data_IF_477222028363
#
_entry.id   IF_477222028363
#
_cell.length_a   1.000
_cell.length_b   1.000
_cell.length_c   1.000
_cell.angle_alpha   90.00
_cell.angle_beta   90.00
_cell.angle_gamma   90.00
#
_symmetry.space_group_name_H-M   'P 1'
#
loop_
_entity.id
_entity.type
_entity.pdbx_description
1 polymer ?
#
# COMPACT_ATOMS: atom_id res chain seq x y z
N UNK A 1 32.29 7.17 27.15
CA UNK A 1 32.82 7.00 26.08
C UNK A 1 33.20 5.55 26.17
N UNK A 2 32.43 5.31 24.87
CA UNK A 2 32.08 3.66 24.78
C UNK A 2 32.76 3.11 23.70
N UNK A 3 33.89 2.44 23.53
CA UNK A 3 34.70 2.15 22.57
C UNK A 3 33.87 1.22 21.70
N UNK A 4 34.06 1.23 20.38
CA UNK A 4 33.69 0.14 19.31
C UNK A 4 34.18 -0.74 19.41
N UNK A 5 34.28 -2.00 19.59
CA UNK A 5 35.15 -3.29 19.04
C UNK A 5 33.96 -4.48 19.58
N UNK A 6 33.92 -5.16 18.38
CA UNK A 6 33.64 -6.60 18.52
C UNK A 6 31.79 -6.72 18.05
N UNK A 7 31.10 -6.83 17.18
CA UNK A 7 31.25 -7.46 16.03
C UNK A 7 30.17 -8.75 16.46
N UNK A 8 29.48 -8.43 18.07
CA UNK A 8 28.44 -9.96 18.76
C UNK A 8 27.27 -9.13 19.30
N UNK A 9 26.51 -8.90 18.95
CA UNK A 9 25.46 -8.76 19.79
C UNK A 9 24.93 -9.68 20.99
N UNK A 10 25.64 -9.66 21.88
CA UNK A 10 25.40 -10.46 23.50
C UNK A 10 24.18 -10.12 23.67
N UNK A 11 22.81 -10.97 23.09
CA UNK A 11 21.81 -11.12 23.57
C UNK A 11 21.28 -11.54 25.35
N UNK A 12 22.59 -12.66 25.40
CA UNK A 12 22.57 -13.12 26.70
C UNK A 12 22.18 -12.02 27.80
N UNK A 13 23.01 -10.67 27.71
CA UNK A 13 23.16 -9.76 28.89
C UNK A 13 21.40 -9.29 29.07
N UNK A 14 20.38 -9.17 27.96
CA UNK A 14 19.16 -8.90 28.20
C UNK A 14 18.01 -9.88 28.32
N UNK A 15 18.64 -11.25 28.63
CA UNK A 15 17.88 -12.73 29.17
C UNK A 15 18.11 -12.87 30.27
N UNK A 16 19.58 -12.90 30.84
CA UNK A 16 19.77 -13.24 31.86
C UNK A 16 19.73 -12.40 33.11
N UNK A 17 18.81 -11.98 33.95
CA UNK A 17 18.90 -10.98 35.15
C UNK A 17 20.07 -11.22 35.59
N UNK A 18 21.48 -10.22 35.25
CA UNK A 18 22.33 -9.94 36.14
C UNK A 18 21.86 -9.03 37.59
N UNK A 19 21.95 -9.80 38.59
CA UNK A 19 21.84 -8.72 39.65
C UNK A 19 22.05 -7.27 39.99
N UNK A 20 21.90 -6.47 38.69
CA UNK A 20 21.58 -4.84 39.17
C UNK A 20 20.05 -4.22 38.77
N UNK A 21 19.48 -3.71 39.38
CA UNK A 21 18.45 -3.11 39.15
C UNK A 21 18.18 -2.15 37.87
N UNK A 22 17.84 -2.87 36.83
CA UNK A 22 16.83 -2.34 35.66
C UNK A 22 15.56 -3.05 35.47
N UNK A 23 14.36 -2.68 34.71
CA UNK A 23 13.06 -3.41 34.34
C UNK A 23 13.32 -4.28 33.62
N UNK A 24 13.40 -5.63 33.62
CA UNK A 24 13.39 -6.53 32.61
C UNK A 24 12.66 -6.01 31.51
N UNK A 25 13.00 -5.94 30.36
CA UNK A 25 12.75 -5.46 29.32
C UNK A 25 11.58 -7.17 29.06
N UNK A 26 10.44 -6.79 29.20
CA UNK A 26 9.32 -7.97 27.96
C UNK A 26 9.65 -7.98 27.01
N UNK A 27 9.58 -9.04 26.23
CA UNK A 27 9.41 -9.78 24.80
C UNK A 27 8.34 -8.74 24.20
N UNK A 28 7.38 -8.24 24.15
CA UNK A 28 6.49 -6.97 23.53
C UNK A 28 7.30 -5.68 23.72
N UNK A 29 8.10 -5.11 24.44
CA UNK A 29 8.58 -4.20 24.45
C UNK A 29 10.40 -4.32 23.95
N UNK A 30 10.57 -5.78 23.83
CA UNK A 30 11.65 -5.39 23.25
C UNK A 30 11.76 -5.53 21.52
N UNK A 31 10.43 -6.18 20.93
CA UNK A 31 10.31 -6.09 19.67
C UNK A 31 9.71 -4.54 18.98
N UNK A 32 9.17 -3.77 20.32
CA UNK A 32 8.53 -2.71 19.63
C UNK A 32 9.59 -1.71 20.00
N UNK A 33 11.09 -2.24 20.69
CA UNK A 33 11.94 -1.32 20.64
C UNK A 33 12.80 -1.64 19.49
N UNK A 34 12.86 -2.76 19.14
CA UNK A 34 13.93 -2.87 17.55
C UNK A 34 13.10 -1.89 16.22
N UNK A 35 11.56 -1.99 16.22
CA UNK A 35 10.86 -0.80 15.43
C UNK A 35 11.03 0.44 15.36
N UNK A 36 11.32 0.92 16.63
CA UNK A 36 11.74 2.47 17.12
C UNK A 36 12.99 2.84 16.76
N UNK A 37 13.73 2.20 16.38
CA UNK A 37 15.41 2.10 15.62
C UNK A 37 14.94 2.94 14.25
N UNK A 38 15.94 3.88 14.16
CA UNK A 38 15.56 4.53 12.97
C UNK A 38 17.02 4.81 12.20
N UNK A 39 17.27 3.15 10.94
CA UNK A 39 19.07 3.39 9.82
C UNK A 39 19.53 4.44 10.52
N UNK A 40 18.91 5.48 10.03
CA UNK A 40 19.75 7.08 9.57
C UNK A 40 20.20 7.55 10.79
N UNK A 41 19.49 8.10 11.44
CA UNK A 41 19.47 8.56 12.94
C UNK A 41 19.96 7.77 14.11
N UNK A 42 19.96 6.48 13.82
CA UNK A 42 21.03 5.91 14.83
C UNK A 42 22.03 5.05 14.36
N UNK A 43 22.25 5.45 13.16
CA UNK A 43 23.40 4.86 12.58
C UNK A 43 23.75 3.16 12.69
N UNK A 44 22.51 2.52 12.64
CA UNK A 44 22.48 1.36 12.29
C UNK A 44 21.61 0.81 11.10
N UNK A 45 22.69 0.27 10.79
CA UNK A 45 22.24 -0.47 9.23
C UNK A 45 21.03 -1.35 9.09
N UNK A 46 20.52 -1.33 8.23
CA UNK A 46 18.66 -1.97 8.11
C UNK A 46 18.74 -3.08 8.22
N UNK A 47 19.79 -4.01 7.66
CA UNK A 47 19.94 -5.23 7.82
C UNK A 47 19.81 -5.63 9.09
N UNK A 48 20.77 -5.18 10.06
CA UNK A 48 21.05 -5.61 11.28
C UNK A 48 19.29 -5.75 12.35
N UNK A 49 18.64 -4.45 11.83
CA UNK A 49 16.93 -4.38 12.59
C UNK A 49 16.31 -5.07 12.05
N UNK A 50 16.87 -5.63 10.72
CA UNK A 50 15.59 -6.98 10.01
C UNK A 50 16.30 -8.19 11.13
N UNK A 51 17.30 -8.88 11.27
CA UNK A 51 17.93 -9.32 11.71
C UNK A 51 17.17 -9.82 13.14
N UNK A 52 17.44 -8.79 13.88
CA UNK A 52 17.12 -8.64 15.68
C UNK A 52 15.49 -9.40 15.48
N UNK A 53 14.76 -8.09 14.38
CA UNK A 53 13.43 -8.64 14.12
C UNK A 53 13.43 -10.43 14.09
N UNK A 54 13.75 -10.69 12.65
CA UNK A 54 13.46 -11.73 12.72
C UNK A 54 14.14 -12.96 13.89
N UNK A 55 15.14 -12.62 14.70
CA UNK A 55 15.53 -13.40 15.69
C UNK A 55 14.18 -13.79 16.94
N UNK A 56 13.23 -12.38 17.21
CA UNK A 56 12.03 -12.86 17.73
C UNK A 56 11.53 -13.40 17.42
N UNK A 57 10.87 -13.75 15.85
CA UNK A 57 10.11 -14.74 15.22
C UNK A 57 10.71 -16.05 15.02
N UNK A 58 12.10 -16.33 15.54
CA UNK A 58 12.53 -17.57 15.86
C UNK A 58 12.28 -18.21 17.07
N UNK A 59 12.13 -17.23 18.51
CA UNK A 59 12.12 -17.47 19.37
C UNK A 59 10.28 -17.49 20.08
N UNK A 60 9.47 -18.56 19.26
CA UNK A 60 8.21 -18.86 19.22
C UNK A 60 7.70 -18.66 20.60
N UNK A 61 8.65 -19.61 21.61
CA UNK A 61 7.79 -20.20 22.75
C UNK A 61 7.86 -18.65 23.64
N UNK A 62 8.85 -17.76 22.91
CA UNK A 62 8.83 -16.53 24.09
C UNK A 62 8.14 -15.23 23.48
N UNK A 63 8.09 -15.07 22.03
CA UNK A 63 7.00 -14.62 21.42
C UNK A 63 6.39 -15.00 20.34
N UNK A 64 4.94 -15.29 21.04
CA UNK A 64 3.99 -16.45 21.22
C UNK A 64 2.64 -15.15 20.38
N UNK A 65 1.95 -16.20 19.75
CA UNK A 65 0.31 -15.18 18.89
C UNK A 65 0.59 -14.46 19.72
N UNK A 66 0.02 -14.13 21.08
CA UNK A 66 -0.53 -13.48 21.98
C UNK A 66 0.50 -12.27 22.10
N UNK A 67 1.76 -12.27 21.93
CA UNK A 67 2.71 -10.94 22.16
C UNK A 67 2.86 -10.27 21.12
N UNK A 68 2.77 -11.36 19.93
CA UNK A 68 3.08 -10.74 18.62
C UNK A 68 1.26 -9.77 18.05
N UNK A 69 0.45 -10.10 18.59
CA UNK A 69 -0.66 -9.24 18.50
C UNK A 69 -0.61 -8.16 19.13
N UNK A 70 -0.34 -8.37 20.71
CA UNK A 70 -0.35 -7.51 21.65
C UNK A 70 0.89 -5.89 20.90
N UNK A 71 1.72 -6.66 20.20
CA UNK A 71 3.17 -5.54 19.46
C UNK A 71 1.81 -5.03 18.42
N UNK A 72 2.10 -5.39 17.50
CA UNK A 72 1.27 -5.44 16.28
C UNK A 72 0.15 -4.26 17.01
N UNK A 73 -0.50 -4.56 17.52
CA UNK A 73 -1.67 -2.99 17.84
C UNK A 73 -1.15 -1.94 18.58
N UNK A 74 0.10 -2.28 19.22
CA UNK A 74 0.93 -1.34 19.83
C UNK A 74 1.20 -0.30 18.40
N UNK A 75 2.17 -1.15 18.10
CA UNK A 75 2.90 -0.37 16.55
C UNK A 75 2.01 0.57 15.67
N UNK A 76 0.72 -0.24 15.23
CA UNK A 76 0.11 0.62 14.40
C UNK A 76 -0.75 2.06 14.95
N UNK A 77 -0.62 1.99 15.93
CA UNK A 77 -0.69 3.44 16.47
C UNK A 77 0.17 4.24 16.74
N UNK A 78 1.26 4.25 16.44
CA UNK A 78 2.48 4.88 16.62
C UNK A 78 2.47 6.13 14.87
N UNK A 79 3.16 7.20 15.73
CA UNK A 79 3.04 8.31 14.33
C UNK A 79 3.98 9.10 14.75
N UNK A 80 5.17 8.77 13.34
CA UNK A 80 4.96 8.16 12.22
C UNK A 80 4.31 6.67 12.37
N UNK A 81 4.22 6.13 11.49
CA UNK A 81 4.04 4.76 11.51
C UNK A 81 5.61 3.95 11.28
N UNK A 82 5.95 2.85 12.32
CA UNK A 82 7.22 2.21 11.92
C UNK A 82 7.34 1.77 10.56
N UNK A 83 9.15 1.83 10.44
CA UNK A 83 9.40 1.26 8.75
C UNK A 83 9.16 -0.13 8.51
N UNK A 84 9.65 -0.94 9.57
CA UNK A 84 9.46 -2.31 9.24
C UNK A 84 7.90 -3.06 9.60
N UNK A 85 7.18 -1.90 10.13
CA UNK A 85 5.48 -2.40 10.26
C UNK A 85 4.98 -3.55 9.58
N UNK A 86 5.07 -3.14 8.24
CA UNK A 86 3.95 -4.39 7.56
C UNK A 86 5.04 -5.42 7.02
N UNK A 87 6.54 -5.52 7.37
CA UNK A 87 7.13 -6.44 7.16
C UNK A 87 6.86 -7.75 8.31
N UNK A 88 6.49 -7.01 9.57
CA UNK A 88 6.44 -7.81 11.19
C UNK A 88 4.92 -8.42 10.62
N UNK A 89 3.59 -7.48 9.98
CA UNK A 89 2.60 -8.25 9.74
C UNK A 89 2.59 -9.71 9.01
N UNK A 90 3.34 -9.04 7.40
CA UNK A 90 3.74 -10.53 6.96
C UNK A 90 4.32 -11.65 7.78
N UNK A 91 5.28 -11.19 8.49
CA UNK A 91 6.01 -12.49 9.25
C UNK A 91 4.79 -12.74 10.68
N UNK A 92 3.77 -12.22 10.43
CA UNK A 92 3.12 -12.74 11.48
C UNK A 92 2.06 -13.80 10.91
N UNK A 93 1.32 -13.14 9.95
CA UNK A 93 0.37 -14.16 9.28
C UNK A 93 1.59 -15.34 8.96
N UNK A 94 2.64 -15.51 8.43
CA UNK A 94 3.03 -16.60 8.04
C UNK A 94 3.56 -17.48 9.33
N UNK A 95 3.70 -16.87 10.32
CA UNK A 95 4.76 -17.65 11.53
C UNK A 95 3.03 -17.92 12.77
N UNK A 96 1.63 -17.36 11.92
CA UNK A 96 0.45 -17.95 13.08
C UNK A 96 -0.76 -17.48 12.30
N UNK A 97 -1.27 -18.31 11.22
CA UNK A 97 -2.58 -18.26 10.45
C UNK A 97 -3.27 -17.49 11.17
N UNK A 98 -4.06 -18.34 12.46
CA UNK A 98 -4.85 -17.48 13.63
C UNK A 98 -5.10 -16.34 13.77
N UNK A 99 -3.82 -15.52 13.30
CA UNK A 99 -3.67 -13.78 13.49
C UNK A 99 -4.48 -12.93 12.11
N UNK A 100 -5.00 -13.63 11.33
CA UNK A 100 -5.60 -13.38 9.42
C UNK A 100 -6.55 -12.05 10.07
N UNK A 101 -7.58 -12.51 10.43
CA UNK A 101 -8.84 -11.33 11.01
C UNK A 101 -8.50 -10.47 11.51
N UNK A 102 -7.82 -10.55 12.85
CA UNK A 102 -6.99 -9.59 13.22
C UNK A 102 -6.23 -8.74 12.97
N UNK A 103 -5.23 -9.27 11.75
CA UNK A 103 -4.54 -8.54 10.66
C UNK A 103 -5.61 -7.56 9.85
N UNK A 104 -6.56 -8.28 9.52
CA UNK A 104 -7.85 -7.51 8.71
C UNK A 104 -8.10 -6.03 9.11
N UNK A 105 -8.29 -6.30 10.28
CA UNK A 105 -8.60 -4.98 11.27
C UNK A 105 -7.71 -4.36 11.41
N UNK A 106 -6.22 -4.79 11.64
CA UNK A 106 -5.05 -3.29 11.55
C UNK A 106 -4.93 -3.36 10.40
N UNK A 107 -5.22 -3.96 8.97
CA UNK A 107 -4.55 -3.10 7.73
C UNK A 107 -6.26 -2.25 7.55
N UNK A 108 -7.60 -2.16 7.89
CA UNK A 108 -8.72 -1.27 7.80
C UNK A 108 -7.93 -0.20 8.52
N UNK A 109 -7.44 0.11 9.66
CA UNK A 109 -6.66 1.38 10.43
C UNK A 109 -5.92 1.77 9.22
N UNK A 110 -4.70 1.04 8.85
CA UNK A 110 -3.86 1.84 7.61
C UNK A 110 -4.42 2.21 6.69
N UNK A 111 -5.21 1.83 5.88
CA UNK A 111 -6.05 2.81 5.37
C UNK A 111 -7.15 4.19 5.69
N UNK A 112 -7.55 4.22 6.51
CA UNK A 112 -7.60 5.93 7.71
C UNK A 112 -6.26 6.14 7.99
N UNK A 113 -5.05 5.50 7.59
CA UNK A 113 -3.61 6.18 8.25
C UNK A 113 -3.33 7.01 7.34
N UNK A 114 -3.82 6.57 5.67
CA UNK A 114 -3.79 6.63 3.91
C UNK A 114 -1.92 6.11 4.11
N UNK A 115 -2.06 5.15 4.50
CA UNK A 115 -0.61 3.78 4.34
C UNK A 115 0.04 3.83 2.67
N UNK A 116 -0.83 4.27 1.83
CA UNK A 116 -0.19 4.55 0.41
C UNK A 116 0.74 5.92 0.27
N UNK A 117 0.53 6.79 0.90
CA UNK A 117 1.76 7.78 1.07
C UNK A 117 2.99 7.40 1.64
N UNK A 118 3.39 6.05 2.28
CA UNK A 118 4.64 5.73 2.51
C UNK A 118 4.59 4.54 1.07
N UNK A 119 5.47 4.32 0.68
CA UNK A 119 5.52 3.33 -0.69
C UNK A 119 6.17 1.97 0.11
N UNK A 120 7.23 2.20 0.60
CA UNK A 120 8.02 1.02 1.43
C UNK A 120 6.47 0.15 2.04
N UNK A 121 6.22 0.83 3.08
CA UNK A 121 4.63 0.44 3.99
C UNK A 121 3.60 -0.36 3.16
N UNK A 122 2.92 0.58 1.91
CA UNK A 122 2.14 0.85 0.71
C UNK A 122 2.24 -0.87 -0.07
N UNK A 123 3.23 -1.07 -0.67
CA UNK A 123 4.25 -2.32 -0.96
C UNK A 123 3.79 -3.46 -0.15
N UNK A 124 4.04 -3.57 1.14
CA UNK A 124 4.08 -4.70 2.50
C UNK A 124 2.55 -4.50 2.35
N UNK A 125 1.66 -3.59 2.18
CA UNK A 125 0.20 -3.71 2.50
C UNK A 125 -0.74 -4.46 1.44
N UNK A 126 -0.04 -4.18 0.07
CA UNK A 126 -0.47 -4.41 -1.40
C UNK A 126 0.00 -6.26 -1.04
N UNK A 127 1.14 -7.12 -0.76
CA UNK A 127 1.53 -7.62 -0.99
C UNK A 127 0.72 -8.91 0.76
N UNK A 128 0.50 -8.30 1.62
CA UNK A 128 -0.50 -8.56 2.81
C UNK A 128 -1.72 -9.23 2.33
N UNK A 129 -2.36 -7.94 1.66
CA UNK A 129 -4.07 -8.10 0.85
C UNK A 129 -3.71 -9.40 -0.18
N UNK A 130 -2.86 -9.41 -1.24
CA UNK A 130 -2.75 -10.08 -2.03
C UNK A 130 -2.88 -12.05 -1.14
N UNK A 131 -1.90 -11.91 -0.16
CA UNK A 131 -1.65 -13.28 0.44
C UNK A 131 -2.87 -13.79 1.30
N UNK A 132 -3.33 -12.98 1.97
CA UNK A 132 -5.37 -13.31 3.09
C UNK A 132 -6.16 -13.06 1.75
N UNK A 133 -6.42 -13.47 0.76
CA UNK A 133 -7.33 -13.66 -0.01
C UNK A 133 -8.06 -14.97 0.36
N UNK A 134 -9.97 -14.73 0.64
CA UNK A 134 -10.52 -13.58 0.14
C UNK A 134 -10.76 -12.45 1.59
N UNK A 135 -10.34 -11.91 2.89
CA UNK A 135 -10.18 -11.71 3.85
C UNK A 135 -9.99 -10.37 3.72
N UNK A 136 -9.20 -10.27 2.55
CA UNK A 136 -8.41 -8.79 2.03
C UNK A 136 -9.48 -7.95 1.92
N UNK A 137 -10.64 -8.61 0.89
CA UNK A 137 -11.61 -7.64 -0.62
C UNK A 137 -12.31 -6.80 0.51
N UNK A 138 -12.73 -6.56 1.82
CA UNK A 138 -13.21 -5.76 2.95
C UNK A 138 -12.30 -4.46 2.85
N UNK A 139 -11.45 -4.80 2.72
CA UNK A 139 -9.92 -3.74 3.47
C UNK A 139 -9.73 -2.93 2.19
N UNK A 140 -9.87 -4.18 1.06
CA UNK A 140 -9.28 -3.51 -0.28
C UNK A 140 -10.25 -2.47 -0.86
N UNK A 141 -11.60 -2.48 -0.65
CA UNK A 141 -13.47 -1.76 -0.75
C UNK A 141 -12.91 -0.74 -0.09
N UNK A 142 -12.18 -0.66 1.07
CA UNK A 142 -12.31 0.83 1.93
C UNK A 142 -11.24 1.72 1.39
N UNK A 143 -10.65 1.38 0.25
CA UNK A 143 -9.56 2.08 -0.26
C UNK A 143 -10.44 3.41 -1.16
N UNK A 144 -9.74 4.94 -1.17
CA UNK A 144 -10.66 5.72 -2.33
C UNK A 144 -10.15 5.02 -3.54
N UNK A 145 -11.24 5.32 -4.74
CA UNK A 145 -10.94 4.97 -6.34
C UNK A 145 -9.71 5.03 -6.82
N UNK A 146 -8.63 5.83 -6.52
CA UNK A 146 -7.30 5.80 -7.24
C UNK A 146 -6.38 4.79 -6.44
N UNK A 147 -6.39 4.93 -5.67
CA UNK A 147 -5.43 3.94 -4.80
C UNK A 147 -6.08 2.56 -4.45
N UNK A 148 -7.52 2.21 -4.39
CA UNK A 148 -7.91 1.09 -5.28
C UNK A 148 -7.24 0.60 -6.78
N UNK A 149 -7.64 1.78 -7.72
CA UNK A 149 -7.25 1.56 -8.95
C UNK A 149 -5.54 1.33 -8.98
N UNK A 150 -4.64 2.23 -8.22
CA UNK A 150 -3.20 1.93 -7.68
C UNK A 150 -2.95 0.27 -7.24
N UNK A 151 -3.83 0.25 -6.68
CA UNK A 151 -3.42 -0.89 -6.05
C UNK A 151 -4.14 -2.35 -7.24
N UNK A 152 -4.87 -2.30 -8.00
CA UNK A 152 -5.20 -3.32 -9.12
C UNK A 152 -4.35 -3.60 -9.97
N UNK A 153 -3.62 -2.27 -10.42
CA UNK A 153 -2.71 -2.11 -11.21
C UNK A 153 -1.09 -2.65 -10.94
N UNK A 154 -0.97 -2.40 -9.64
CA UNK A 154 0.01 -3.11 -8.98
C UNK A 154 0.12 -4.29 -8.72
N UNK A 155 -1.37 -4.70 -8.36
CA UNK A 155 -1.55 -6.50 -8.20
C UNK A 155 -2.95 -6.68 -9.00
N UNK A 156 -2.02 -7.17 -10.37
CA UNK A 156 -3.72 -7.88 -11.49
C UNK A 156 -3.99 -9.09 -10.82
N UNK A 157 -3.37 -10.00 -10.16
CA UNK A 157 -4.17 -11.09 -9.69
C UNK A 157 -5.31 -11.21 -8.19
N UNK A 158 -5.58 -9.30 -8.19
CA UNK A 158 -6.10 -9.06 -7.39
C UNK A 158 -7.42 -8.79 -8.03
N UNK A 159 -7.94 -8.49 -8.82
CA UNK A 159 -8.56 -7.45 -9.87
C UNK A 159 -9.80 -8.45 -10.07
N UNK A 160 -9.81 -9.66 -10.98
CA UNK A 160 -11.11 -10.56 -10.97
C UNK A 160 -11.73 -11.06 -9.85
N UNK A 161 -10.81 -11.59 -8.59
CA UNK A 161 -11.76 -12.08 -7.59
C UNK A 161 -12.09 -11.09 -6.98
N UNK A 162 -11.53 -10.17 -6.62
CA UNK A 162 -12.34 -8.45 -6.20
C UNK A 162 -13.72 -8.03 -6.73
N UNK A 163 -13.37 -8.20 -8.38
CA UNK A 163 -14.55 -8.21 -8.43
C UNK A 163 -15.77 -8.99 -8.29
N UNK A 164 -15.15 -9.84 -8.61
CA UNK A 164 -16.22 -11.13 -8.81
C UNK A 164 -17.32 -10.85 -7.07
N UNK A 165 -16.02 -10.20 -6.35
CA UNK A 165 -16.89 -10.74 -4.69
C UNK A 165 -17.60 -9.27 -4.60
N UNK A 166 -17.25 -8.03 -5.32
CA UNK A 166 -17.80 -6.87 -5.18
C UNK A 166 -19.35 -6.92 -6.01
N UNK A 167 -19.26 -7.73 -6.98
CA UNK A 167 -20.47 -8.00 -7.81
C UNK A 167 -21.30 -8.30 -7.49
N UNK A 168 -21.24 -9.04 -5.89
CA UNK A 168 -22.74 -10.07 -5.11
C UNK A 168 -23.50 -8.60 -4.56
N UNK A 169 -25.06 -8.87 -5.00
CA UNK A 169 -25.85 -8.03 -4.75
C UNK A 169 -26.10 -7.14 -3.38
N UNK A 170 -25.95 -7.72 -2.38
CA UNK A 170 -25.16 -7.30 -0.87
C UNK A 170 -24.38 -6.34 -0.56
N UNK A 171 -22.82 -6.22 -1.77
CA UNK A 171 -22.30 -5.97 -1.49
C UNK A 171 -22.08 -4.79 -2.79
N UNK A 172 -22.62 -5.12 -3.74
CA UNK A 172 -23.09 -3.86 -4.68
C UNK A 172 -23.71 -2.62 -4.79
N UNK A 173 -24.57 -3.16 -3.72
CA UNK A 173 -25.74 -2.20 -3.53
C UNK A 173 -25.14 -0.90 -2.15
N UNK A 174 -24.08 -1.21 -1.40
CA UNK A 174 -23.48 -0.80 -0.34
C UNK A 174 -22.35 0.23 -1.06
N UNK A 175 -22.02 -0.66 -2.07
CA UNK A 175 -20.38 0.25 -2.35
C UNK A 175 -20.84 1.56 -3.33
N UNK A 176 -19.79 2.64 -3.17
CA UNK A 176 -19.93 4.13 -4.24
C UNK A 176 -19.67 3.46 -5.67
N UNK A 177 -20.27 4.30 -6.48
CA UNK A 177 -20.35 4.18 -7.81
C UNK A 177 -19.28 4.66 -8.45
N UNK A 178 -18.27 5.21 -7.67
CA UNK A 178 -16.96 5.65 -8.24
C UNK A 178 -16.20 4.11 -8.33
N UNK A 179 -15.96 3.59 -6.77
CA UNK A 179 -15.35 2.30 -6.68
C UNK A 179 -16.33 1.29 -7.73
N UNK A 180 -17.53 0.57 -8.04
CA UNK A 180 -17.89 0.08 -9.17
C UNK A 180 -17.40 0.71 -10.47
N UNK A 181 -17.09 2.06 -10.94
CA UNK A 181 -16.48 2.04 -11.89
C UNK A 181 -14.81 1.88 -11.97
N UNK A 182 -14.36 2.03 -10.76
CA UNK A 182 -12.76 1.35 -11.10
C UNK A 182 -12.75 -0.21 -11.08
N UNK A 183 -14.27 -1.50 -10.83
CA UNK A 183 -13.85 -2.31 -10.83
C UNK A 183 -14.29 -2.61 -12.32
N UNK A 184 -14.88 -1.53 -13.34
CA UNK A 184 -15.33 -2.46 -14.16
C UNK A 184 -16.89 -2.35 -13.82
N UNK A 185 -17.57 -2.68 -13.18
CA UNK A 185 -18.87 -3.11 -12.88
C UNK A 185 -20.26 -2.48 -13.25
N UNK A 186 -19.80 -0.89 -13.46
CA UNK A 186 -20.69 0.33 -14.13
C UNK A 186 -19.88 0.78 -14.97
N UNK A 187 -20.89 1.17 -16.21
CA UNK A 187 -20.17 2.06 -16.96
C UNK A 187 -19.71 3.46 -16.28
N UNK A 188 -18.67 4.27 -16.94
CA UNK A 188 -17.92 5.79 -16.92
C UNK A 188 -18.88 6.36 -17.35
N UNK A 189 -19.94 7.50 -17.16
CA UNK A 189 -20.83 8.15 -17.21
C UNK A 189 -20.22 9.59 -17.39
N UNK A 190 -18.66 9.69 -17.65
CA UNK A 190 -17.48 11.23 -17.75
C UNK A 190 -17.43 11.07 -19.59
N UNK A 191 -17.69 10.58 -20.35
CA UNK A 191 -17.37 10.35 -21.81
C UNK A 191 -18.18 11.54 -22.09
N UNK A 192 -18.09 12.86 -22.44
CA UNK A 192 -18.75 13.43 -23.37
C UNK A 192 -18.45 12.94 -25.07
N UNK A 193 -19.39 12.08 -25.26
CA UNK A 193 -19.36 11.82 -27.06
C UNK A 193 -19.22 13.01 -27.76
N UNK A 194 -17.86 13.51 -28.36
CA UNK A 194 -17.90 13.59 -29.70
C UNK A 194 -18.93 13.15 -30.68
N UNK A 195 -20.43 13.20 -30.68
CA UNK A 195 -21.06 13.32 -31.84
C UNK A 195 -22.10 14.10 -31.63
N UNK A 196 -21.17 14.80 -32.53
CA UNK A 196 -22.24 15.71 -33.52
C UNK A 196 -21.91 15.38 -35.20
N UNK A 197 -22.49 14.56 -35.79
CA UNK A 197 -23.05 14.69 -37.03
C UNK A 197 -23.70 16.34 -37.07
N UNK A 198 -23.18 16.78 -38.95
CA UNK A 198 -23.87 17.40 -38.94
C UNK A 198 -23.98 17.21 -40.58
N UNK A 199 -25.55 16.61 -40.61
CA UNK A 199 -25.65 16.20 -42.13
C UNK A 199 -25.74 17.47 -43.17
N UNK A 200 -25.58 17.18 -44.46
CA UNK A 200 -25.34 18.01 -45.55
C UNK A 200 -26.53 18.96 -46.28
N UNK A 201 -26.22 19.98 -46.68
CA UNK A 201 -26.96 21.21 -47.23
C UNK A 201 -26.29 21.12 -48.71
N UNK A 202 -27.01 20.10 -49.83
CA UNK A 202 -27.00 20.47 -50.82
C UNK A 202 -27.68 22.00 -51.20
N UNK A 203 -26.74 22.70 -52.23
CA UNK A 203 -27.16 24.05 -52.90
C UNK A 203 -26.25 24.27 -54.19
N UNK A 204 -26.93 24.43 -55.34
CA UNK A 204 -26.27 24.17 -56.43
C UNK A 204 -26.21 25.75 -57.19
N UNK A 205 -25.14 25.81 -58.25
CA UNK A 205 -25.39 26.73 -59.28
C UNK A 205 -24.52 28.14 -59.05
N UNK A 206 -23.24 28.89 -59.51
CA UNK A 206 -23.23 30.29 -60.08
C UNK A 206 -22.07 30.87 -60.31
N UNK A 207 -21.68 29.87 -62.21
CA UNK A 207 -20.51 30.82 -62.72
C UNK A 207 -20.39 32.03 -63.06
N UNK A 208 -19.53 33.01 -63.51
CA UNK A 208 -18.62 33.80 -64.24
C UNK A 208 -18.41 34.96 -62.88
N UNK A 209 -17.54 35.89 -63.28
CA UNK A 209 -16.87 36.09 -63.97
C UNK A 209 -15.20 36.62 -63.75
N UNK A 210 -14.28 37.02 -64.80
CA UNK A 210 -12.84 36.99 -64.29
C UNK A 210 -12.92 38.65 -64.01
N UNK A 211 -10.90 39.26 -63.97
CA UNK A 211 -10.59 40.28 -63.55
C UNK A 211 -9.41 39.81 -62.94
N UNK A 212 -8.11 39.21 -63.42
CA UNK A 212 -6.90 39.96 -64.03
C UNK A 212 -5.90 41.03 -63.43
N UNK A 213 -4.70 40.33 -62.90
CA UNK A 213 -3.50 41.11 -63.22
C UNK A 213 -3.14 42.59 -62.30
N UNK A 214 -2.07 41.87 -61.19
CA UNK A 214 -0.62 42.85 -61.20
C UNK A 214 0.16 42.15 -60.12
N UNK A 215 1.85 41.53 -60.51
CA UNK A 215 2.88 41.85 -60.39
C UNK A 215 3.18 42.16 -58.88
N UNK A 216 4.17 42.34 -58.56
CA UNK A 216 5.56 41.47 -59.02
C UNK A 216 6.09 41.06 -57.28
N UNK A 217 7.63 40.08 -57.29
CA UNK A 217 8.92 40.22 -56.79
C UNK A 217 8.42 38.95 -55.53
N UNK A 218 9.57 37.69 -55.47
CA UNK A 218 10.90 37.49 -55.57
C UNK A 218 11.39 37.56 -53.93
N UNK A 219 11.84 36.44 -53.60
CA UNK A 219 13.08 35.63 -53.96
C UNK A 219 13.37 34.63 -53.12
N UNK A 220 13.37 33.24 -53.29
CA UNK A 220 14.46 32.44 -52.50
C UNK A 220 14.71 32.35 -50.89
N UNK A 221 14.44 30.84 -50.94
CA UNK A 221 15.53 29.86 -50.89
C UNK A 221 16.17 30.03 -49.95
N UNK A 222 16.32 29.07 -48.44
CA UNK A 222 17.47 27.96 -48.06
C UNK A 222 16.76 27.34 -47.02
#
# INVERSE_FOLDING_TARGET
>A
MVEVASGRVHWDIILQGSSHTGPLISPPEILIAIHGIDPDRDGIPLKKIIDACNACFEQRQIFTQQVIAKVLNQLVEQIPLPLLFMRTVLQAIGAFPALVDFVMEILSRLVNKQIWKYPKLWVGFLKCAASTKPQSFTVLLQLPPAQLENALNRMPALKEPLVAHASQPNIRSSLPRSLLVVLGIAPDLQTPGHAQTSQAQTGDAGTSDKEVVNEKDSSNAS
#
